data_IF_166036420472
#
_entry.id   IF_166036420472
#
_cell.length_a   1.000
_cell.length_b   1.000
_cell.length_c   1.000
_cell.angle_alpha   90.00
_cell.angle_beta   90.00
_cell.angle_gamma   90.00
#
_symmetry.space_group_name_H-M   'P 1'
#
loop_
_entity.id
_entity.type
_entity.pdbx_description
1 polymer ?
#
# COMPACT_ATOMS: atom_id res chain seq x y z
N UNK A 1 1.40 -23.52 -14.62
CA UNK A 1 2.14 -23.29 -16.40
C UNK A 1 1.37 -22.17 -16.78
N UNK A 2 0.15 -22.53 -17.40
CA UNK A 2 -0.96 -21.55 -17.95
C UNK A 2 -1.04 -19.89 -17.52
N UNK A 3 -1.28 -20.28 -16.27
CA UNK A 3 -1.67 -19.15 -15.30
C UNK A 3 -0.51 -17.99 -15.25
N UNK A 4 0.40 -18.62 -15.00
CA UNK A 4 1.59 -17.62 -15.11
C UNK A 4 2.43 -16.81 -16.46
N UNK A 5 1.95 -17.91 -17.74
CA UNK A 5 2.18 -17.18 -19.35
C UNK A 5 1.14 -16.29 -19.41
N UNK A 6 -0.51 -16.26 -18.45
CA UNK A 6 -1.25 -15.55 -19.07
C UNK A 6 -1.32 -14.08 -18.03
N UNK A 7 -0.78 -13.98 -16.89
CA UNK A 7 -0.50 -13.56 -16.17
C UNK A 7 0.40 -12.35 -16.37
N UNK A 8 1.88 -12.91 -16.78
CA UNK A 8 2.76 -12.20 -17.82
C UNK A 8 2.10 -11.70 -19.07
N UNK A 9 1.37 -12.25 -19.96
CA UNK A 9 0.88 -10.95 -20.96
C UNK A 9 0.22 -10.37 -20.65
N UNK A 10 -1.03 -10.14 -19.73
CA UNK A 10 -1.49 -9.29 -18.95
C UNK A 10 -0.58 -8.08 -18.62
N UNK A 11 0.30 -8.88 -17.89
CA UNK A 11 1.14 -7.24 -17.29
C UNK A 11 1.94 -6.57 -18.62
N UNK A 12 2.21 -7.35 -19.41
CA UNK A 12 3.25 -6.89 -20.19
C UNK A 12 2.49 -6.15 -21.57
N UNK A 13 1.30 -6.26 -21.98
CA UNK A 13 0.37 -6.02 -22.29
C UNK A 13 -0.19 -4.53 -22.18
N UNK A 14 0.33 -4.33 -20.77
CA UNK A 14 -0.58 -2.97 -20.74
C UNK A 14 0.26 -2.19 -19.75
N UNK A 15 1.58 -2.60 -20.04
CA UNK A 15 2.96 -1.23 -19.60
C UNK A 15 3.45 -0.55 -19.94
N UNK A 16 3.06 -0.28 -21.12
CA UNK A 16 2.97 0.88 -22.01
C UNK A 16 3.05 2.37 -21.53
N UNK A 17 1.79 2.02 -20.74
CA UNK A 17 0.83 3.66 -20.14
C UNK A 17 1.84 3.53 -18.68
N UNK A 18 2.55 2.67 -17.98
CA UNK A 18 2.82 2.82 -16.75
C UNK A 18 4.47 3.53 -16.80
N UNK A 19 4.51 4.39 -16.20
CA UNK A 19 6.17 4.96 -15.11
C UNK A 19 6.40 5.41 -13.67
N UNK A 20 7.30 5.03 -13.26
CA UNK A 20 7.83 5.45 -11.96
C UNK A 20 8.46 6.72 -11.79
N UNK A 21 7.95 7.64 -11.23
CA UNK A 21 8.50 8.79 -10.71
C UNK A 21 8.96 9.02 -9.52
N UNK A 22 10.58 9.28 -9.80
CA UNK A 22 11.58 9.63 -8.57
C UNK A 22 12.17 10.49 -8.55
N UNK A 23 13.22 10.72 -7.97
CA UNK A 23 14.35 11.93 -7.71
C UNK A 23 15.51 11.71 -7.26
N UNK A 24 16.56 12.59 -6.98
CA UNK A 24 17.71 12.08 -6.25
C UNK A 24 18.31 13.81 -5.94
N UNK A 25 18.56 13.95 -5.17
CA UNK A 25 19.28 15.15 -4.38
C UNK A 25 20.45 15.60 -4.98
N UNK A 26 20.53 16.62 -5.09
CA UNK A 26 21.65 17.43 -5.81
C UNK A 26 22.32 18.80 -4.28
N UNK A 27 23.77 19.34 -4.17
CA UNK A 27 23.92 20.13 -3.75
C UNK A 27 24.10 21.51 -4.70
N UNK A 28 24.20 22.56 -3.94
CA UNK A 28 24.73 24.04 -4.79
C UNK A 28 25.12 23.50 -5.90
N UNK A 29 26.22 23.04 -5.89
CA UNK A 29 27.70 22.55 -6.82
C UNK A 29 26.95 21.66 -8.08
N UNK A 30 25.95 21.05 -7.90
CA UNK A 30 25.53 20.15 -8.59
C UNK A 30 26.24 18.69 -8.39
N UNK A 31 26.64 18.32 -7.62
CA UNK A 31 26.61 17.30 -7.30
C UNK A 31 25.53 16.03 -6.34
N UNK A 32 25.77 15.19 -6.80
CA UNK A 32 24.56 14.43 -6.86
C UNK A 32 24.85 13.50 -4.81
N UNK A 33 23.74 13.99 -3.94
CA UNK A 33 23.91 12.99 -2.73
C UNK A 33 23.54 11.98 -2.60
N UNK A 34 24.43 11.12 -2.38
CA UNK A 34 23.98 9.52 -1.69
C UNK A 34 23.45 9.45 -0.41
N UNK A 35 21.98 9.49 -0.40
CA UNK A 35 20.91 9.14 0.63
C UNK A 35 20.47 8.15 0.29
N UNK A 36 19.89 7.54 0.69
CA UNK A 36 18.90 6.43 1.21
C UNK A 36 18.45 6.12 2.33
N UNK A 37 17.19 6.59 2.45
CA UNK A 37 16.40 6.55 3.98
C UNK A 37 16.58 5.10 4.39
N UNK A 38 15.91 4.33 3.47
CA UNK A 38 16.32 2.23 3.73
C UNK A 38 17.71 1.86 4.26
N UNK A 39 18.82 3.14 4.48
CA UNK A 39 19.64 2.59 5.39
C UNK A 39 19.88 2.72 6.84
N UNK A 40 18.67 3.35 7.23
CA UNK A 40 18.44 3.63 8.89
C UNK A 40 17.53 2.78 9.00
N UNK A 41 17.35 2.93 10.83
CA UNK A 41 16.55 1.77 11.31
C UNK A 41 15.33 2.33 11.32
N UNK A 42 14.67 3.72 11.35
CA UNK A 42 13.70 3.96 11.02
C UNK A 42 13.79 5.30 10.86
N UNK A 43 12.26 5.85 10.35
CA UNK A 43 12.24 7.23 9.75
C UNK A 43 12.62 8.25 10.35
N UNK A 44 12.48 8.38 11.75
CA UNK A 44 13.59 9.69 12.76
C UNK A 44 14.99 9.44 12.39
N UNK A 45 15.77 8.70 12.46
CA UNK A 45 16.74 8.58 12.65
C UNK A 45 17.42 9.21 11.02
N UNK A 46 16.37 8.33 9.76
CA UNK A 46 17.13 9.02 8.33
C UNK A 46 16.74 10.17 8.25
N UNK A 47 15.81 10.50 8.71
CA UNK A 47 15.34 12.31 8.89
C UNK A 47 16.71 12.80 9.71
N UNK A 48 16.80 12.71 10.85
CA UNK A 48 18.18 13.12 11.91
C UNK A 48 18.91 13.31 11.01
N UNK A 49 19.36 11.85 10.03
CA UNK A 49 21.22 12.08 9.67
C UNK A 49 20.95 13.12 8.29
N UNK A 50 19.76 12.77 7.38
CA UNK A 50 19.57 14.06 6.19
C UNK A 50 19.92 15.03 6.48
N UNK A 51 19.10 15.90 7.97
CA UNK A 51 19.19 17.09 8.21
C UNK A 51 20.97 17.67 8.28
N UNK A 52 21.46 16.60 9.17
CA UNK A 52 23.47 16.69 9.04
C UNK A 52 23.64 16.93 8.00
N UNK A 53 23.17 16.36 6.79
CA UNK A 53 23.74 16.01 5.21
C UNK A 53 23.27 17.68 5.09
N UNK A 54 22.02 18.41 5.13
CA UNK A 54 21.86 19.51 4.75
C UNK A 54 22.43 20.65 5.46
N UNK A 55 22.91 20.79 6.85
CA UNK A 55 23.92 21.30 8.02
C UNK A 55 25.08 21.65 7.09
N UNK A 56 25.64 20.25 6.60
CA UNK A 56 27.41 20.17 6.28
C UNK A 56 27.30 20.64 4.38
N UNK A 57 26.22 20.50 3.76
CA UNK A 57 26.26 20.81 2.11
C UNK A 57 25.56 22.14 1.95
N UNK A 58 24.77 22.65 2.83
CA UNK A 58 23.49 23.52 2.67
C UNK A 58 22.58 23.38 1.83
N UNK A 59 21.70 24.37 1.23
CA UNK A 59 20.87 23.63 0.23
C UNK A 59 21.04 22.66 -0.71
N UNK A 60 20.05 21.64 -0.59
CA UNK A 60 20.03 20.55 -1.25
C UNK A 60 18.39 20.91 -2.09
N UNK A 61 18.36 20.58 -3.70
CA UNK A 61 17.53 20.47 -4.25
C UNK A 61 17.14 19.05 -5.21
N UNK A 62 16.45 18.62 -4.73
CA UNK A 62 15.46 17.46 -5.32
C UNK A 62 15.41 17.67 -7.07
N UNK A 63 16.10 16.91 -7.62
CA UNK A 63 15.96 16.60 -9.17
C UNK A 63 15.23 15.13 -9.93
N UNK A 64 13.71 15.78 -10.25
CA UNK A 64 13.04 14.67 -10.55
C UNK A 64 13.34 13.86 -11.78
N UNK A 65 12.94 12.44 -12.07
CA UNK A 65 13.03 11.84 -12.92
C UNK A 65 11.96 10.49 -12.90
N UNK A 66 11.96 10.32 -14.61
CA UNK A 66 10.83 9.44 -14.95
C UNK A 66 11.27 8.33 -15.71
N UNK A 67 11.06 6.96 -14.75
CA UNK A 67 11.42 5.31 -15.93
C UNK A 67 10.23 5.14 -16.44
N UNK A 68 9.88 4.58 -17.74
CA UNK A 68 9.14 3.77 -18.00
C UNK A 68 9.29 2.13 -17.99
N UNK A 69 8.00 1.62 -17.20
CA UNK A 69 8.15 0.37 -16.59
C UNK A 69 8.57 -0.58 -18.00
N UNK A 70 7.93 -0.47 -19.16
CA UNK A 70 8.10 -1.05 -20.34
C UNK A 70 9.58 -1.45 -20.87
N UNK A 71 10.56 0.05 -20.43
CA UNK A 71 11.77 -0.06 -20.47
C UNK A 71 12.96 -0.57 -19.72
N UNK A 72 12.34 -0.62 -18.04
CA UNK A 72 13.33 -0.82 -16.39
C UNK A 72 13.03 -1.94 -15.86
N UNK A 73 11.77 -1.96 -15.71
CA UNK A 73 11.01 -3.65 -15.09
C UNK A 73 12.28 -4.75 -15.47
N UNK A 74 12.33 -5.05 -14.62
CA UNK A 74 13.31 -6.49 -14.67
C UNK A 74 12.51 -7.93 -15.24
N UNK A 75 12.42 -8.74 -16.11
CA UNK A 75 11.76 -10.11 -16.11
C UNK A 75 11.84 -10.96 -14.63
N UNK A 76 13.01 -10.83 -14.14
CA UNK A 76 12.76 -11.65 -12.63
C UNK A 76 11.99 -10.96 -11.63
N UNK A 77 11.71 -9.72 -11.78
CA UNK A 77 10.58 -8.78 -10.36
C UNK A 77 9.42 -9.09 -11.14
N UNK A 78 9.29 -9.38 -12.54
CA UNK A 78 7.64 -9.36 -13.06
C UNK A 78 7.47 -11.29 -12.68
N UNK A 79 8.36 -11.48 -12.47
CA UNK A 79 8.38 -13.22 -12.68
C UNK A 79 7.95 -13.54 -11.11
N UNK A 80 8.71 -12.97 -10.37
CA UNK A 80 8.36 -13.12 -8.39
C UNK A 80 6.87 -12.52 -8.50
N UNK A 81 6.40 -11.27 -8.65
CA UNK A 81 5.21 -10.42 -8.38
C UNK A 81 4.23 -11.62 -8.63
N UNK A 82 3.89 -12.38 -10.00
CA UNK A 82 3.04 -12.93 -10.92
C UNK A 82 3.05 -14.59 -9.67
N UNK A 83 4.23 -14.93 -9.11
CA UNK A 83 4.48 -16.13 -8.84
C UNK A 83 3.95 -16.32 -6.92
N UNK A 84 3.99 -14.79 -6.67
CA UNK A 84 4.22 -14.55 -5.10
C UNK A 84 2.38 -14.24 -5.17
N UNK A 85 1.98 -13.40 -6.10
CA UNK A 85 0.68 -12.90 -5.90
C UNK A 85 -0.46 -14.45 -6.50
N UNK A 86 -0.14 -15.28 -7.22
CA UNK A 86 -1.00 -16.59 -7.56
C UNK A 86 -0.46 -17.10 -6.34
N UNK A 87 0.29 -17.17 -5.59
CA UNK A 87 0.69 -18.17 -4.76
C UNK A 87 -0.42 -17.49 -3.24
N UNK A 88 -0.55 -15.72 -2.95
CA UNK A 88 -1.40 -15.65 -2.23
C UNK A 88 -2.89 -15.70 -2.68
N UNK A 89 -3.19 -15.26 -3.81
CA UNK A 89 -4.47 -15.53 -4.10
C UNK A 89 -4.99 -17.25 -3.92
N UNK A 90 -4.36 -18.34 -4.43
CA UNK A 90 -4.49 -19.97 -4.13
C UNK A 90 -4.85 -20.01 -2.68
N UNK A 91 -4.36 -19.51 -2.13
CA UNK A 91 -3.94 -19.46 -0.59
C UNK A 91 -5.01 -18.92 0.19
N UNK A 92 -5.86 -17.77 -0.41
CA UNK A 92 -6.76 -17.05 0.25
C UNK A 92 -8.03 -17.49 0.39
N UNK A 93 -8.86 -17.39 1.01
CA UNK A 93 -10.70 -17.53 1.23
C UNK A 93 -11.49 -16.99 0.20
N UNK A 94 -10.75 -15.85 -0.24
CA UNK A 94 -11.72 -15.49 -1.67
C UNK A 94 -11.00 -15.39 -2.58
N UNK A 95 -10.49 -16.59 -3.00
CA UNK A 95 -10.13 -17.24 -4.51
C UNK A 95 -10.78 -17.50 -5.55
N UNK A 96 -12.60 -17.79 -4.95
CA UNK A 96 -13.17 -17.79 -5.81
C UNK A 96 -14.16 -16.72 -6.36
N UNK A 97 -12.69 -16.30 -7.64
CA UNK A 97 -12.76 -14.73 -8.47
C UNK A 97 -12.52 -15.51 -9.97
N UNK A 98 -13.19 -15.29 -10.70
CA UNK A 98 -12.97 -14.85 -11.94
C UNK A 98 -11.10 -14.31 -12.31
N UNK A 99 -10.27 -15.21 -13.03
CA UNK A 99 -9.13 -14.69 -13.80
C UNK A 99 -9.37 -13.19 -13.76
N UNK A 100 -9.95 -12.45 -14.43
CA UNK A 100 -9.55 -11.23 -14.57
C UNK A 100 -9.81 -10.18 -13.59
N UNK A 101 -10.31 -10.87 -12.63
CA UNK A 101 -10.18 -10.15 -11.26
C UNK A 101 -9.20 -10.08 -10.83
N UNK A 102 -8.72 -11.58 -10.68
CA UNK A 102 -7.13 -11.75 -10.18
C UNK A 102 -6.10 -10.69 -10.88
N UNK A 103 -6.50 -10.30 -12.54
CA UNK A 103 -5.26 -9.66 -13.13
C UNK A 103 -5.38 -7.98 -12.74
N UNK A 104 -6.48 -7.57 -12.46
CA UNK A 104 -7.15 -6.23 -12.52
C UNK A 104 -6.86 -5.92 -11.04
N UNK A 105 -6.70 -7.08 -9.95
CA UNK A 105 -7.15 -6.39 -8.97
C UNK A 105 -6.23 -6.93 -7.47
N UNK A 106 -5.24 -8.03 -7.73
CA UNK A 106 -4.64 -8.43 -7.17
C UNK A 106 -2.84 -8.22 -7.96
N UNK A 107 -2.90 -9.05 -8.88
CA UNK A 107 -1.56 -9.37 -10.12
C UNK A 107 -1.04 -7.65 -10.14
N UNK A 108 -1.84 -6.43 -10.26
CA UNK A 108 -0.92 -5.34 -10.53
C UNK A 108 0.55 -5.31 -9.27
N UNK A 109 1.60 -4.69 -10.23
CA UNK A 109 2.33 -4.88 -9.43
C UNK A 109 2.71 -3.06 -8.72
N UNK A 110 2.09 -2.51 -9.27
CA UNK A 110 1.67 -1.20 -8.60
C UNK A 110 0.52 -0.23 -8.34
N UNK A 111 0.47 0.54 -7.71
CA UNK A 111 -0.91 1.60 -7.58
C UNK A 111 -1.27 2.21 -8.62
N UNK A 112 0.22 2.94 -8.57
CA UNK A 112 -0.16 4.70 -9.16
C UNK A 112 1.01 4.94 -10.53
N UNK A 113 2.16 5.99 -10.06
CA UNK A 113 3.46 6.02 -10.20
C UNK A 113 4.70 6.14 -9.48
N UNK A 114 4.46 5.70 -8.46
CA UNK A 114 4.99 5.37 -7.21
C UNK A 114 6.76 4.40 -7.96
N UNK A 115 7.69 4.56 -7.18
CA UNK A 115 8.94 3.95 -7.52
C UNK A 115 8.63 2.73 -7.59
N UNK A 116 9.35 1.82 -8.25
CA UNK A 116 9.00 0.56 -8.36
C UNK A 116 10.08 -0.41 -7.50
N UNK A 117 9.69 -1.34 -6.39
CA UNK A 117 10.15 -1.71 -5.45
C UNK A 117 9.67 -3.34 -5.11
N UNK A 118 10.17 -3.94 -4.49
CA UNK A 118 10.31 -5.63 -4.20
C UNK A 118 9.52 -4.82 -3.21
N UNK A 119 8.16 -5.72 -2.80
CA UNK A 119 7.30 -4.72 -2.03
C UNK A 119 6.51 -6.15 -1.76
N UNK A 120 5.92 -7.00 -2.64
CA UNK A 120 4.73 -8.29 -2.21
C UNK A 120 4.99 -8.88 -1.12
N UNK A 121 6.22 -9.69 -1.08
CA UNK A 121 6.47 -10.34 0.24
C UNK A 121 6.48 -9.68 1.64
N UNK A 122 7.20 -8.46 1.60
CA UNK A 122 7.28 -7.62 2.50
C UNK A 122 5.78 -7.56 3.48
N UNK A 123 5.19 -6.82 2.44
CA UNK A 123 3.52 -6.95 2.86
C UNK A 123 2.72 -8.37 3.18
N UNK A 124 2.92 -9.17 2.52
CA UNK A 124 2.39 -10.57 2.78
C UNK A 124 2.89 -11.27 4.07
N UNK A 125 4.27 -11.04 4.40
CA UNK A 125 4.78 -11.79 5.86
C UNK A 125 4.17 -10.25 7.04
N UNK A 126 4.37 -9.08 6.90
CA UNK A 126 4.07 -8.23 7.71
C UNK A 126 2.45 -8.44 8.41
N UNK A 127 1.57 -8.30 7.23
CA UNK A 127 0.03 -8.83 7.39
C UNK A 127 -0.18 -9.91 7.23
N UNK A 128 0.43 -11.16 7.63
CA UNK A 128 -0.04 -12.55 7.11
C UNK A 128 -0.92 -12.60 8.24
N UNK A 129 -1.30 -12.26 9.00
CA UNK A 129 -2.65 -12.48 10.37
C UNK A 129 -3.81 -11.64 9.36
N UNK A 130 -4.26 -11.37 8.41
CA UNK A 130 -5.51 -10.61 7.66
C UNK A 130 -5.76 -12.64 6.96
N UNK A 131 -4.80 -12.89 6.11
CA UNK A 131 -5.25 -13.99 5.59
C UNK A 131 -5.56 -14.78 6.68
N UNK A 132 -4.69 -15.63 7.63
CA UNK A 132 -5.17 -15.97 8.25
C UNK A 132 -6.65 -15.82 9.35
N UNK A 133 -6.86 -14.98 9.39
CA UNK A 133 -8.04 -14.22 10.23
C UNK A 133 -9.10 -14.86 9.39
N UNK A 134 -8.95 -14.43 8.12
CA UNK A 134 -9.87 -14.84 6.89
C UNK A 134 -10.34 -16.41 7.29
N UNK A 135 -9.62 -17.42 7.56
CA UNK A 135 -10.07 -18.79 7.69
C UNK A 135 -10.96 -18.88 9.30
N UNK A 136 -11.10 -18.12 9.81
CA UNK A 136 -12.29 -18.10 10.91
C UNK A 136 -13.29 -16.77 10.97
N UNK A 137 -13.07 -15.94 10.16
CA UNK A 137 -14.17 -14.17 10.58
C UNK A 137 -14.08 -13.97 9.15
N UNK A 138 -15.45 -13.17 9.04
CA UNK A 138 -15.64 -12.84 7.64
C UNK A 138 -14.94 -11.83 7.11
N UNK A 139 -14.84 -11.68 5.85
CA UNK A 139 -14.06 -10.34 4.95
C UNK A 139 -14.47 -8.82 5.82
N UNK A 140 -15.55 -8.51 6.23
CA UNK A 140 -16.12 -7.22 6.91
C UNK A 140 -15.59 -7.29 7.72
N UNK A 141 -15.74 -7.75 9.18
CA UNK A 141 -14.81 -7.98 10.31
C UNK A 141 -13.44 -8.04 10.05
N UNK A 142 -12.67 -8.76 9.34
CA UNK A 142 -11.61 -9.02 8.84
C UNK A 142 -10.67 -7.26 8.49
N UNK A 143 -11.65 -6.36 7.76
CA UNK A 143 -11.31 -5.43 7.06
C UNK A 143 -11.32 -4.18 8.06
N UNK A 144 -12.49 -4.86 8.78
CA UNK A 144 -12.26 -3.42 10.48
C UNK A 144 -11.19 -3.62 11.25
N UNK A 145 -10.88 -5.15 11.15
CA UNK A 145 -9.56 -4.95 12.37
C UNK A 145 -8.60 -4.45 10.87
N UNK A 146 -8.04 -5.04 10.03
CA UNK A 146 -6.64 -4.05 9.52
C UNK A 146 -7.14 -2.64 9.16
N UNK A 147 -8.04 -1.91 9.62
CA UNK A 147 -8.33 -0.46 9.25
C UNK A 147 -7.65 0.05 11.09
N UNK A 148 -7.96 -0.70 12.13
CA UNK A 148 -7.83 -0.50 13.72
C UNK A 148 -6.26 -0.74 13.41
N UNK A 149 -5.75 -1.99 12.88
CA UNK A 149 -4.01 -1.93 12.78
C UNK A 149 -3.29 -0.75 11.86
N UNK A 150 -3.94 -0.33 11.19
CA UNK A 150 -3.03 0.50 10.36
C UNK A 150 -3.12 1.87 10.67
N UNK A 151 -4.50 2.27 11.40
CA UNK A 151 -4.62 3.61 11.54
C UNK A 151 -3.99 3.27 13.18
N UNK A 152 -3.63 2.83 14.11
CA UNK A 152 -3.15 2.87 15.58
C UNK A 152 -1.42 3.41 14.70
N UNK A 153 -0.79 2.23 13.90
CA UNK A 153 0.63 2.45 13.48
C UNK A 153 0.57 3.54 12.55
N UNK A 154 0.04 4.05 11.79
CA UNK A 154 0.21 5.18 10.54
C UNK A 154 0.15 6.65 10.88
N UNK A 155 0.48 7.37 11.05
CA UNK A 155 0.88 8.69 11.09
C UNK A 155 -0.50 9.55 9.99
N UNK A 156 -1.64 10.20 10.30
CA UNK A 156 -2.02 10.33 9.14
C UNK A 156 -1.92 12.35 8.96
N UNK A 157 -1.38 12.91 7.77
CA UNK A 157 -1.28 14.05 7.92
C UNK A 157 -2.04 15.22 6.85
N UNK A 158 -3.21 14.98 6.52
CA UNK A 158 -4.02 15.60 5.73
C UNK A 158 -4.38 16.68 6.98
N UNK A 159 -5.03 17.72 6.32
CA UNK A 159 -5.10 19.32 6.69
C UNK A 159 -4.07 19.18 8.45
N UNK A 160 -2.97 18.57 8.30
CA UNK A 160 -2.10 18.67 9.65
C UNK A 160 -1.00 19.11 9.34
N UNK A 161 -0.12 18.59 8.51
CA UNK A 161 1.26 18.93 7.93
C UNK A 161 1.23 19.35 6.32
N UNK A 162 2.08 20.29 5.74
CA UNK A 162 2.03 20.42 4.18
C UNK A 162 3.14 19.11 3.97
N UNK A 163 2.48 18.56 2.48
CA UNK A 163 3.73 18.01 1.96
C UNK A 163 4.55 18.39 1.50
N UNK A 164 6.37 18.17 2.36
CA UNK A 164 7.27 18.64 1.74
C UNK A 164 8.27 17.44 1.21
N UNK A 165 7.97 16.42 0.65
CA UNK A 165 8.04 15.60 0.08
C UNK A 165 8.14 15.63 -1.30
N UNK A 166 9.51 15.42 -2.06
CA UNK A 166 9.96 15.47 -4.06
C UNK A 166 9.21 14.67 -4.33
N UNK A 167 8.75 13.57 -3.87
CA UNK A 167 8.09 12.33 -4.20
C UNK A 167 6.71 12.65 -4.35
N UNK A 168 6.06 12.59 -5.59
CA UNK A 168 4.53 12.28 -5.55
C UNK A 168 3.24 11.64 -5.13
N UNK A 169 4.31 10.49 -5.16
CA UNK A 169 3.49 8.99 -4.08
C UNK A 169 4.84 8.73 -3.73
N UNK A 170 4.70 8.08 -2.89
CA UNK A 170 5.34 7.66 -1.57
C UNK A 170 5.06 5.46 -2.31
N UNK A 171 6.60 5.36 -2.64
CA UNK A 171 6.82 3.49 -2.52
C UNK A 171 6.27 2.99 -1.70
N UNK A 172 5.76 1.83 -2.09
CA UNK A 172 5.53 0.72 -1.21
C UNK A 172 6.55 0.43 -0.28
N UNK A 173 7.50 0.29 0.22
CA UNK A 173 8.62 0.18 1.28
C UNK A 173 8.35 1.66 1.85
N UNK A 174 8.62 3.04 1.27
CA UNK A 174 8.42 3.98 1.93
C UNK A 174 7.66 4.32 2.77
N UNK A 175 6.12 3.44 2.40
CA UNK A 175 4.77 3.33 3.29
C UNK A 175 5.16 2.90 4.51
N UNK A 176 5.40 1.38 4.52
CA UNK A 176 5.62 0.57 5.72
C UNK A 176 6.67 1.40 6.44
N UNK A 177 8.01 1.93 6.38
CA UNK A 177 9.01 2.31 6.38
C UNK A 177 8.89 3.42 7.24
N UNK A 178 8.17 4.43 6.53
CA UNK A 178 7.55 5.97 7.23
C UNK A 178 6.63 5.84 8.07
N UNK A 179 5.70 4.86 7.42
CA UNK A 179 3.98 4.72 8.31
C UNK A 179 3.46 5.98 8.75
N UNK A 180 3.78 6.73 7.73
CA UNK A 180 3.31 8.33 7.47
C UNK A 180 2.70 8.95 6.48
N UNK A 181 1.91 9.47 5.85
CA UNK A 181 1.41 10.05 4.99
C UNK A 181 -0.15 10.60 4.47
N UNK A 182 -0.37 11.30 3.46
CA UNK A 182 -1.84 11.58 3.09
C UNK A 182 -2.84 10.66 3.08
N UNK A 183 -4.18 11.18 2.33
CA UNK A 183 -4.97 9.79 2.21
C UNK A 183 -4.39 9.18 0.84
N UNK A 184 -3.78 9.55 -0.31
CA UNK A 184 -3.36 8.57 -1.44
C UNK A 184 -2.07 7.53 -0.76
N UNK A 185 -2.17 8.45 -0.12
CA UNK A 185 -0.18 7.32 0.86
C UNK A 185 -1.02 6.29 1.48
N UNK A 186 -2.00 6.68 2.45
CA UNK A 186 -2.98 5.27 3.48
C UNK A 186 -3.72 4.50 1.73
N UNK A 187 -4.34 5.37 1.07
CA UNK A 187 -4.96 3.95 0.33
C UNK A 187 -3.96 3.28 -0.22
N UNK A 188 -2.33 3.67 -1.05
CA UNK A 188 -1.88 3.14 -1.92
C UNK A 188 -1.51 1.69 -0.83
N UNK A 189 -1.11 2.49 0.83
CA UNK A 189 -0.81 1.27 1.48
C UNK A 189 -1.62 0.35 1.42
N UNK A 190 -3.17 0.50 1.66
CA UNK A 190 -4.03 -0.77 2.16
C UNK A 190 -4.24 -1.19 0.66
N UNK A 191 -4.02 -0.66 -0.27
CA UNK A 191 -4.16 -1.68 -1.62
C UNK A 191 -2.90 -2.96 -1.83
N UNK A 192 -1.60 -1.95 -1.23
CA UNK A 192 -0.40 -3.43 -1.38
C UNK A 192 -0.90 -4.43 0.01
N UNK A 193 -1.28 -4.22 1.38
CA UNK A 193 -1.53 -5.28 2.39
C UNK A 193 -2.64 -5.88 1.65
N UNK A 194 -3.72 -5.64 0.96
CA UNK A 194 -4.81 -6.48 0.85
C UNK A 194 -4.31 -7.16 -0.92
N UNK A 195 -3.50 -6.72 -1.65
CA UNK A 195 -3.21 -7.51 -2.57
C UNK A 195 -2.10 -8.32 -2.14
N UNK A 196 -1.20 -8.29 -1.33
CA UNK A 196 -0.50 -8.85 -1.01
C UNK A 196 -0.92 -10.22 -0.31
N UNK A 197 -1.99 -10.32 0.24
CA UNK A 197 -2.96 -11.08 1.30
C UNK A 197 -3.73 -12.02 -0.11
N UNK A 198 -3.45 -11.67 -1.19
CA UNK A 198 -4.63 -12.19 -2.72
C UNK A 198 -6.50 -11.46 -2.08
N UNK A 199 -6.58 -9.93 -2.23
CA UNK A 199 -7.61 -9.72 -1.76
C UNK A 199 -7.67 -8.87 -2.81
N UNK A 200 -8.81 -9.06 -3.83
CA UNK A 200 -9.05 -8.45 -5.35
C UNK A 200 -9.14 -7.09 -4.40
N UNK A 201 -8.33 -5.53 -4.69
CA UNK A 201 -8.23 -4.15 -4.16
C UNK A 201 -8.32 -3.42 -5.66
N UNK A 202 -9.37 -2.95 -5.79
CA UNK A 202 -9.18 -1.30 -6.56
C UNK A 202 -8.78 0.04 -6.02
N UNK A 203 -8.47 1.04 -6.80
CA UNK A 203 -7.78 1.82 -5.91
C UNK A 203 -8.53 3.31 -6.98
N UNK A 204 -9.44 4.37 -6.22
CA UNK A 204 -10.27 4.76 -6.68
C UNK A 204 -9.87 6.50 -6.48
N UNK A 205 -9.68 6.95 -7.19
CA UNK A 205 -9.27 8.64 -7.47
C UNK A 205 -10.81 9.07 -7.75
N UNK A 206 -11.69 9.89 -6.87
CA UNK A 206 -12.75 10.29 -7.02
C UNK A 206 -12.99 12.16 -6.60
N UNK A 207 -13.79 12.64 -7.61
CA UNK A 207 -14.09 14.51 -7.34
C UNK A 207 -14.94 14.35 -5.98
N UNK A 208 -15.00 14.77 -5.10
CA UNK A 208 -15.63 15.07 -3.76
C UNK A 208 -16.34 16.39 -4.03
N UNK A 209 -16.45 17.71 -4.80
CA UNK A 209 -17.51 18.03 -5.96
C UNK A 209 -18.76 17.34 -5.99
N UNK A 210 -18.86 16.28 -6.57
CA UNK A 210 -20.34 15.40 -6.84
C UNK A 210 -20.83 15.09 -5.95
N UNK A 211 -20.41 15.33 -4.57
CA UNK A 211 -21.54 15.48 -3.29
C UNK A 211 -21.80 16.31 -2.85
N UNK A 212 -21.24 17.95 -2.81
CA UNK A 212 -21.38 18.99 -2.20
C UNK A 212 -21.59 20.13 -3.27
N UNK A 213 -23.06 20.48 -3.36
CA UNK A 213 -23.52 22.12 -3.82
C UNK A 213 -22.35 23.31 -5.08
N UNK A 214 -22.91 23.54 -5.60
CA UNK A 214 -22.13 24.11 -7.12
C UNK A 214 -21.59 25.17 -6.82
N UNK A 215 -21.70 26.01 -5.70
CA UNK A 215 -21.47 27.62 -5.40
C UNK A 215 -19.76 28.08 -4.61
N UNK A 216 -18.98 26.93 -4.63
CA UNK A 216 -18.05 27.09 -3.74
C UNK A 216 -16.79 27.35 -4.68
N UNK A 217 -16.06 28.16 -4.41
CA UNK A 217 -14.88 28.21 -5.68
C UNK A 217 -13.99 27.37 -5.41
N UNK A 218 -13.67 27.14 -6.70
CA UNK A 218 -13.06 25.60 -7.22
C UNK A 218 -11.66 25.76 -6.64
N UNK A 219 -11.87 24.76 -5.64
CA UNK A 219 -10.22 23.69 -5.41
C UNK A 219 -11.20 22.23 -5.53
N UNK A 220 -10.35 21.84 -6.42
CA UNK A 220 -10.77 20.34 -6.20
C UNK A 220 -10.06 19.27 -5.68
N UNK A 221 -11.13 19.05 -4.71
CA UNK A 221 -10.65 18.26 -3.62
C UNK A 221 -10.93 16.73 -4.27
N UNK A 222 -10.10 15.97 -3.78
CA UNK A 222 -10.02 14.39 -4.59
C UNK A 222 -9.93 13.46 -3.13
N UNK A 223 -10.99 12.60 -3.14
CA UNK A 223 -10.40 11.55 -2.37
C UNK A 223 -10.33 10.30 -2.72
N UNK A 224 -9.95 9.45 -1.78
CA UNK A 224 -9.26 7.84 -2.47
C UNK A 224 -10.31 6.79 -1.69
N UNK A 225 -10.98 6.06 -2.48
CA UNK A 225 -11.59 5.10 -1.92
C UNK A 225 -11.20 3.76 -2.17
N UNK A 226 -10.91 2.98 -1.23
CA UNK A 226 -10.66 1.14 -2.51
C UNK A 226 -12.22 0.40 -2.11
N UNK A 227 -12.22 -0.26 -3.33
CA UNK A 227 -13.01 -1.22 -3.59
C UNK A 227 -12.77 -2.98 -3.62
N UNK A 228 -12.98 -3.38 -2.11
CA UNK A 228 -12.75 -4.74 -2.66
C UNK A 228 -13.57 -6.01 -2.71
N UNK A 229 -13.52 -7.05 -3.97
CA UNK A 229 -14.31 -8.02 -4.53
C UNK A 229 -14.35 -8.92 -3.67
N UNK A 230 -15.38 -9.59 -3.02
CA UNK A 230 -15.86 -11.33 -3.07
C UNK A 230 -16.77 -11.59 -3.22
N UNK A 231 -17.08 -12.88 -3.87
CA UNK A 231 -17.85 -13.40 -4.69
C UNK A 231 -18.88 -12.85 -5.38
N UNK A 232 -18.13 -11.48 -6.38
CA UNK A 232 -19.08 -11.24 -7.38
C UNK A 232 -19.05 -10.10 -6.83
N UNK A 233 -19.18 -9.37 -5.42
CA UNK A 233 -19.96 -8.17 -4.80
C UNK A 233 -18.65 -7.45 -4.70
N UNK A 234 -18.84 -5.69 -5.02
CA UNK A 234 -17.79 -4.94 -4.92
C UNK A 234 -18.18 -4.23 -3.05
N UNK A 235 -17.34 -4.03 -2.37
CA UNK A 235 -17.50 -3.50 -0.76
C UNK A 235 -16.53 -1.79 -1.44
N UNK A 236 -17.10 -0.70 -0.80
CA UNK A 236 -15.88 0.57 -0.39
C UNK A 236 -15.65 -0.02 0.74
N UNK A 237 -14.77 0.80 0.61
CA UNK A 237 -13.62 1.15 2.37
C UNK A 237 -12.65 2.80 1.44
N UNK A 238 -13.79 3.48 3.08
CA UNK A 238 -12.48 4.77 2.79
C UNK A 238 -11.35 4.60 4.04
N UNK A 239 -10.04 4.89 3.12
CA UNK A 239 -8.79 4.78 3.84
C UNK A 239 -9.00 5.66 4.69
N UNK A 240 -9.59 7.14 4.37
CA UNK A 240 -8.72 8.85 4.71
C UNK A 240 -9.65 9.26 6.12
N UNK A 241 -10.99 8.85 6.07
CA UNK A 241 -11.49 9.11 7.56
C UNK A 241 -13.26 9.03 7.76
N UNK A 242 -14.16 9.25 7.23
CA UNK A 242 -15.32 9.17 7.00
C UNK A 242 -16.56 8.35 6.23
N UNK A 243 -16.28 6.88 5.84
CA UNK A 243 -17.35 5.81 6.20
C UNK A 243 -16.56 4.55 5.17
N UNK A 244 -16.65 3.41 5.91
CA UNK A 244 -16.92 2.69 5.47
C UNK A 244 -16.81 1.57 6.90
N UNK A 245 -17.49 1.12 7.24
CA UNK A 245 -18.41 0.28 8.57
C UNK A 245 -18.62 1.52 9.91
N UNK A 246 -19.49 1.30 10.17
CA UNK A 246 -20.50 2.00 11.22
C UNK A 246 -19.23 2.46 12.08
N UNK A 247 -18.83 2.92 12.52
CA UNK A 247 -18.11 3.32 13.97
C UNK A 247 -18.51 3.07 14.72
N UNK A 248 -20.07 2.56 15.14
CA UNK A 248 -20.44 1.97 15.78
C UNK A 248 -20.40 -0.09 16.17
N UNK A 249 -20.34 -0.39 15.04
CA UNK A 249 -19.89 -1.84 15.15
C UNK A 249 -18.77 -2.22 15.37
N UNK A 250 -17.46 -1.23 14.84
CA UNK A 250 -16.57 -1.63 15.22
C UNK A 250 -15.95 -1.24 16.48
N UNK A 251 -16.59 -0.01 17.19
CA UNK A 251 -16.31 0.63 18.83
C UNK A 251 -17.16 -0.65 19.63
N UNK A 252 -18.17 -1.12 19.04
CA UNK A 252 -19.22 -1.58 19.91
C UNK A 252 -18.12 -3.75 20.24
N UNK A 253 -17.36 -3.84 19.07
CA UNK A 253 -16.90 -5.25 19.19
C UNK A 253 -15.41 -5.27 19.72
N UNK A 254 -15.05 -3.54 19.55
CA UNK A 254 -13.23 -3.58 19.66
C UNK A 254 -12.85 -4.31 20.92
N UNK A 255 -13.81 -4.64 22.01
CA UNK A 255 -12.93 -5.34 22.96
C UNK A 255 -12.59 -6.54 22.18
N UNK A 256 -13.74 -7.50 21.83
CA UNK A 256 -13.83 -9.07 21.42
C UNK A 256 -13.25 -8.84 20.60
N UNK A 257 -12.77 -8.29 19.54
CA UNK A 257 -11.72 -8.14 18.47
C UNK A 257 -10.51 -7.95 18.73
N UNK A 258 -10.24 -7.13 19.97
CA UNK A 258 -9.10 -7.14 20.69
C UNK A 258 -8.27 -8.11 21.42
N UNK A 259 -9.49 -8.98 22.00
CA UNK A 259 -9.09 -10.19 22.62
C UNK A 259 -8.49 -11.47 21.16
N UNK A 260 -9.30 -10.93 20.17
CA UNK A 260 -9.00 -11.99 19.32
C UNK A 260 -7.54 -11.68 18.33
N UNK A 261 -7.23 -10.70 18.19
CA UNK A 261 -5.58 -10.12 17.80
C UNK A 261 -4.89 -10.36 19.05
N UNK A 262 -5.32 -10.26 20.05
CA UNK A 262 -4.34 -10.85 21.18
C UNK A 262 -3.98 -12.17 21.24
N UNK A 263 -5.58 -13.10 20.90
CA UNK A 263 -5.15 -14.35 20.86
C UNK A 263 -4.79 -15.22 19.63
N UNK A 264 -4.27 -14.23 18.44
CA UNK A 264 -4.12 -15.14 17.48
C UNK A 264 -2.31 -14.22 17.34
N UNK A 265 -1.82 -13.58 18.15
CA UNK A 265 -0.38 -12.66 18.44
C UNK A 265 -0.03 -13.80 19.70
N UNK A 266 -0.86 -14.62 20.31
CA UNK A 266 -0.24 -15.75 21.44
C UNK A 266 -0.12 -16.68 20.50
N UNK A 267 -1.26 -17.52 19.62
CA UNK A 267 -0.63 -18.59 18.58
C UNK A 267 0.49 -18.74 18.25
N UNK A 268 0.32 -17.46 17.75
CA UNK A 268 1.74 -17.38 16.65
C UNK A 268 3.04 -17.36 17.67
N UNK A 269 3.32 -17.03 18.63
CA UNK A 269 4.52 -16.84 19.40
C UNK A 269 4.76 -18.09 19.57
N UNK A 270 3.60 -19.09 20.01
CA UNK A 270 3.34 -20.40 20.49
C UNK A 270 3.83 -21.29 19.42
N UNK A 271 3.32 -20.93 18.14
CA UNK A 271 4.00 -21.91 16.99
C UNK A 271 5.17 -21.44 16.45
N UNK A 272 5.92 -20.56 16.73
CA UNK A 272 7.35 -20.06 16.56
C UNK A 272 8.01 -20.90 17.16
N UNK A 273 7.20 -21.08 19.11
CA UNK A 273 8.18 -21.96 20.09
C UNK A 273 8.66 -23.01 19.60
N UNK A 274 7.71 -24.12 18.48
CA UNK A 274 8.00 -25.65 18.75
C UNK A 274 8.52 -25.79 16.75
N UNK A 275 9.69 -25.37 17.32
CA UNK A 275 10.69 -26.14 16.06
C UNK A 275 11.69 -26.87 17.27
N UNK A 276 11.77 -28.20 17.41
CA UNK A 276 12.66 -29.01 17.55
C UNK A 276 13.57 -28.99 16.14
#
# INVERSE_FOLDING_TARGET
>A
MLFISKSAEFLISNMDIHQAVNYYWVDSSGCKIDFNEFSYQNFKESVASFRQIVEKKGQLTPVPFNSEDIKTIDAKYLINNIEVAIKSWKNSKIKNIPFQIFCEYILPYRVTIEPIEKWRENYQEEYKWITDSLFSLDLKTVMGLAQIDYKTSFHFTWNKESRDEPLPRLGAKHLIFRKKGACEDVAAMVAFIFRAQGIPTAYDKFNLLDQANRDAVANLVYAYNLRVCSAGTWTTIDPSQKGLYDQQIAVDQKPEILKKLDVAVQKEKESKMIKF
#
